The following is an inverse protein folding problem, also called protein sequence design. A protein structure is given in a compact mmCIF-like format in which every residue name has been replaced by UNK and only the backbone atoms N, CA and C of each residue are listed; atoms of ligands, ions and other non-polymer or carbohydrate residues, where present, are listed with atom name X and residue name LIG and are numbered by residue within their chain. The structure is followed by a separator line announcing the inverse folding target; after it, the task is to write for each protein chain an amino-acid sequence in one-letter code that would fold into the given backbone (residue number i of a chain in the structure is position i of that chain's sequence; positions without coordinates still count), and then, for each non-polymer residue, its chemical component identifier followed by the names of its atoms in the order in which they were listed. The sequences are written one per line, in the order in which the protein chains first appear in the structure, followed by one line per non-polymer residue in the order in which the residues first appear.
data_IF_067072221153
#
_entry.id   IF_067072221153
#
_cell.length_a   1.000
_cell.length_b   1.000
_cell.length_c   1.000
_cell.angle_alpha   90.00
_cell.angle_beta   90.00
_cell.angle_gamma   90.00
#
_symmetry.space_group_name_H-M   'P 1'
#
loop_
_entity.id
_entity.type
_entity.pdbx_description
1 polymer ?
#
# COMPACT_ATOMS: atom_id res chain seq x y z
N UNK A 1 8.04 22.21 5.59
CA UNK A 1 7.92 20.89 5.67
C UNK A 1 6.84 20.44 6.45
N UNK A 2 6.06 19.17 5.66
CA UNK A 2 5.27 18.20 6.22
C UNK A 2 5.61 17.31 7.02
N UNK A 3 5.90 16.75 8.23
CA UNK A 3 6.43 16.28 8.72
C UNK A 3 5.89 14.42 8.33
N UNK A 4 7.12 13.64 7.96
CA UNK A 4 6.70 12.05 7.54
C UNK A 4 6.16 11.27 8.14
N UNK A 5 4.89 10.73 7.88
CA UNK A 5 4.45 9.79 8.63
C UNK A 5 5.68 8.59 8.67
N UNK A 6 6.05 8.52 7.24
CA UNK A 6 6.95 7.19 7.12
C UNK A 6 8.13 7.16 6.83
N UNK A 7 9.43 7.15 7.53
CA UNK A 7 10.50 6.96 6.54
C UNK A 7 11.20 5.31 6.61
N UNK A 8 12.50 5.79 5.80
CA UNK A 8 13.54 4.51 6.06
C UNK A 8 14.85 5.68 5.82
N UNK A 9 15.57 4.80 6.79
CA UNK A 9 16.80 5.13 6.67
C UNK A 9 18.06 4.22 6.61
N UNK A 10 18.21 3.94 5.09
CA UNK A 10 19.56 2.93 5.10
C UNK A 10 19.25 1.39 5.09
N UNK A 11 18.02 1.25 4.19
CA UNK A 11 17.04 -0.10 4.71
C UNK A 11 17.47 -0.85 3.86
N UNK A 12 18.43 -2.17 4.59
CA UNK A 12 19.19 -3.35 3.66
C UNK A 12 18.40 -4.83 3.86
N UNK A 13 18.51 -5.73 2.88
CA UNK A 13 17.79 -6.68 3.18
C UNK A 13 18.45 -7.95 2.27
N UNK A 14 18.89 -8.88 2.77
CA UNK A 14 19.61 -9.95 2.43
C UNK A 14 19.14 -11.01 2.24
N UNK A 15 19.04 -12.21 1.04
CA UNK A 15 18.40 -13.33 1.42
C UNK A 15 19.51 -14.00 0.57
N UNK A 16 19.65 -15.24 1.54
CA UNK A 16 20.93 -16.42 0.79
C UNK A 16 22.25 -15.67 -0.37
N UNK A 17 22.55 -14.68 0.02
CA UNK A 17 23.32 -14.11 -0.74
C UNK A 17 23.13 -12.86 -1.76
N UNK A 18 21.94 -12.88 -2.00
CA UNK A 18 21.38 -11.62 -3.06
C UNK A 18 21.05 -10.45 -1.94
N UNK A 19 21.55 -9.41 -2.55
CA UNK A 19 20.93 -7.95 -2.19
C UNK A 19 19.36 -7.44 -2.58
N UNK A 20 18.88 -7.89 -1.78
CA UNK A 20 17.44 -7.83 -2.25
C UNK A 20 16.44 -6.00 -1.96
N UNK A 21 16.87 -5.53 -0.93
CA UNK A 21 17.27 -3.98 -0.49
C UNK A 21 18.79 -3.68 0.02
N UNK A 22 19.07 -2.43 -0.41
CA UNK A 22 20.40 -1.99 -0.22
C UNK A 22 20.53 -0.39 -0.12
N UNK A 23 20.53 -0.01 0.93
CA UNK A 23 20.33 1.87 1.48
C UNK A 23 19.32 2.11 0.95
N UNK A 24 18.00 1.92 1.33
CA UNK A 24 17.27 2.41 0.64
C UNK A 24 16.57 3.61 1.69
N UNK A 25 16.12 4.61 1.45
CA UNK A 25 15.94 5.79 2.08
C UNK A 25 14.83 6.38 1.27
N UNK A 26 14.07 6.67 1.66
CA UNK A 26 12.52 7.04 1.62
C UNK A 26 12.36 7.96 3.04
N UNK A 27 11.06 8.74 2.28
CA UNK A 27 10.63 10.04 2.95
C UNK A 27 8.95 10.15 2.53
N UNK A 28 8.14 9.87 3.45
CA UNK A 28 6.64 9.84 3.32
C UNK A 28 6.31 10.49 3.87
N UNK A 29 5.69 11.85 3.35
CA UNK A 29 4.51 12.77 3.88
C UNK A 29 3.29 12.34 4.39
N UNK A 30 2.90 12.67 5.56
CA UNK A 30 1.13 12.81 5.59
C UNK A 30 0.33 13.09 4.69
N UNK A 31 -0.57 12.75 3.79
CA UNK A 31 -1.14 12.26 3.01
C UNK A 31 -0.58 12.10 1.94
N UNK A 32 0.19 12.12 1.53
CA UNK A 32 0.92 11.80 0.32
C UNK A 32 0.33 10.16 -0.56
N UNK A 33 0.03 10.30 -1.94
CA UNK A 33 0.01 9.28 -2.47
C UNK A 33 1.13 9.14 -3.19
N UNK A 34 1.79 7.58 -2.85
CA UNK A 34 2.86 7.54 -3.56
C UNK A 34 3.04 6.01 -4.34
N UNK A 35 3.38 6.02 -5.35
CA UNK A 35 3.54 4.45 -6.09
C UNK A 35 4.93 4.44 -6.41
N UNK A 36 5.39 3.19 -6.13
CA UNK A 36 6.59 2.48 -5.78
C UNK A 36 6.66 1.74 -7.22
N UNK A 37 7.31 1.72 -8.03
CA UNK A 37 7.21 1.31 -9.35
C UNK A 37 9.26 0.51 -9.44
N UNK A 38 9.42 0.18 -10.72
CA UNK A 38 10.47 -0.73 -11.21
C UNK A 38 10.14 -2.40 -11.57
N UNK A 39 10.79 -2.43 -11.99
CA UNK A 39 11.12 -3.65 -12.87
C UNK A 39 11.03 -5.34 -11.97
N UNK A 40 10.96 -6.27 -12.23
CA UNK A 40 10.90 -7.58 -11.46
C UNK A 40 12.49 -7.57 -10.80
N UNK A 41 12.12 -8.22 -9.59
CA UNK A 41 13.65 -8.36 -9.29
C UNK A 41 14.11 -6.86 -8.50
N UNK A 42 13.38 -5.66 -8.69
CA UNK A 42 14.18 -4.47 -8.46
C UNK A 42 14.23 -3.89 -6.84
N UNK A 43 13.58 -5.49 -6.09
CA UNK A 43 13.31 -5.15 -4.66
C UNK A 43 11.77 -4.74 -4.01
N UNK A 44 11.14 -4.19 -4.93
CA UNK A 44 9.99 -4.06 -4.50
C UNK A 44 9.29 -4.45 -3.32
N UNK A 45 8.90 -5.82 -3.88
CA UNK A 45 7.65 -6.38 -2.31
C UNK A 45 9.30 -6.61 -1.23
N UNK A 46 10.01 -7.02 -1.16
CA UNK A 46 10.87 -6.78 -0.12
C UNK A 46 10.57 -5.38 0.54
N UNK A 47 10.99 -4.18 0.04
CA UNK A 47 10.94 -3.10 1.00
C UNK A 47 9.67 -3.05 1.14
N UNK A 48 8.12 -3.47 0.43
CA UNK A 48 7.26 -3.53 0.97
C UNK A 48 7.20 -4.52 2.46
N UNK A 49 7.59 -5.62 2.01
CA UNK A 49 7.66 -6.44 3.32
C UNK A 49 8.66 -6.05 4.50
N UNK A 50 9.71 -5.50 4.41
CA UNK A 50 10.01 -4.49 5.35
C UNK A 50 9.50 -3.27 6.11
N UNK A 51 8.69 -2.45 5.27
CA UNK A 51 7.67 -1.25 5.49
C UNK A 51 6.49 -1.91 6.55
N UNK A 52 5.68 -3.27 6.50
CA UNK A 52 5.06 -3.65 6.95
C UNK A 52 5.30 -4.62 8.22
N UNK A 53 6.78 -4.88 8.67
CA UNK A 53 7.50 -5.57 9.14
C UNK A 53 7.48 -7.35 9.19
N UNK A 54 7.33 -7.81 8.16
CA UNK A 54 6.80 -9.49 7.55
C UNK A 54 8.64 -9.88 7.97
N UNK A 55 9.27 -9.00 7.04
CA UNK A 55 10.93 -9.13 6.93
C UNK A 55 11.00 -8.10 8.10
N UNK A 56 12.36 -8.75 8.93
CA UNK A 56 13.69 -7.93 9.83
C UNK A 56 14.41 -7.46 8.59
N UNK A 57 14.79 -6.69 8.45
CA UNK A 57 16.24 -5.32 7.91
C UNK A 57 17.38 -6.52 8.35
N UNK A 58 18.32 -6.66 7.60
CA UNK A 58 19.98 -6.56 8.14
C UNK A 58 20.80 -5.63 8.67
N UNK A 59 20.35 -4.24 8.18
CA UNK A 59 20.98 -3.04 8.24
C UNK A 59 19.54 -1.91 8.07
N UNK A 60 19.72 -0.46 8.67
CA UNK A 60 18.67 0.55 8.29
C UNK A 60 17.76 0.58 9.45
N UNK A 61 16.70 1.46 9.31
CA UNK A 61 15.50 1.84 10.31
C UNK A 61 14.54 2.02 9.56
N UNK A 62 13.11 1.36 10.22
CA UNK A 62 11.91 2.45 9.94
C UNK A 62 11.18 3.14 10.66
N UNK A 63 11.20 4.16 10.16
CA UNK A 63 10.65 5.19 11.53
C UNK A 63 8.98 5.55 10.86
N UNK A 64 8.11 5.81 11.91
CA UNK A 64 6.58 5.16 11.99
C UNK A 64 6.23 6.44 12.64
N UNK A 65 5.52 7.95 12.46
CA UNK A 65 5.26 8.97 13.14
C UNK A 65 6.62 9.22 14.36
N UNK A 66 7.44 8.90 13.80
CA UNK A 66 8.92 9.47 14.74
C UNK A 66 9.04 8.15 15.53
N UNK A 67 8.19 6.86 15.26
CA UNK A 67 8.82 5.56 16.81
C UNK A 67 9.21 4.75 15.51
N UNK A 68 10.66 4.36 16.37
CA UNK A 68 11.62 3.49 15.51
C UNK A 68 10.87 2.06 15.63
N UNK A 69 10.17 1.65 14.28
CA UNK A 69 9.19 0.48 14.85
C UNK A 69 10.26 -0.63 13.45
N UNK A 70 11.15 -0.53 13.30
CA UNK A 70 12.13 -1.33 12.61
C UNK A 70 12.21 -3.01 13.57
N UNK A 71 12.05 -3.19 14.32
CA UNK A 71 12.00 -4.57 14.81
C UNK A 71 10.54 -5.12 15.22
N UNK A 72 9.33 -4.61 15.01
CA UNK A 72 8.22 -4.45 15.31
C UNK A 72 7.78 -5.25 14.27
N UNK A 73 6.87 -6.45 14.67
CA UNK A 73 6.08 -7.68 13.61
C UNK A 73 4.58 -6.65 13.31
N UNK A 74 4.49 -6.97 12.33
CA UNK A 74 3.08 -6.29 11.43
C UNK A 74 2.15 -6.54 12.21
N UNK A 75 1.80 -7.26 13.22
CA UNK A 75 0.52 -6.78 14.23
C UNK A 75 0.87 -5.32 14.88
N UNK A 76 2.31 -5.44 15.55
CA UNK A 76 2.37 -4.23 16.84
C UNK A 76 2.07 -2.87 15.13
N UNK A 77 2.64 -2.68 13.92
CA UNK A 77 2.71 -1.85 13.05
C UNK A 77 1.18 -1.35 12.70
N UNK A 78 0.62 -2.27 12.34
CA UNK A 78 -0.70 -2.16 12.33
C UNK A 78 -2.01 -1.38 13.60
N UNK A 79 -1.30 -1.97 14.66
CA UNK A 79 -1.71 -1.09 15.81
C UNK A 79 -1.13 0.39 16.08
N UNK A 80 0.01 0.36 15.65
CA UNK A 80 0.28 2.07 15.25
C UNK A 80 -0.39 2.49 14.23
N UNK A 81 -1.41 2.24 13.49
CA UNK A 81 -1.90 2.51 12.65
C UNK A 81 -1.39 2.92 10.97
N UNK A 82 -0.81 1.00 10.83
CA UNK A 82 -0.43 0.92 9.14
C UNK A 82 -1.30 0.14 9.09
N UNK A 83 -2.14 0.29 7.95
CA UNK A 83 -2.81 -0.73 6.91
C UNK A 83 -2.17 -1.21 5.98
N UNK A 84 -2.33 -2.31 5.79
CA UNK A 84 -1.96 -3.52 4.76
C UNK A 84 -2.64 -4.24 4.09
N UNK A 85 -2.54 -4.10 2.88
CA UNK A 85 -3.40 -5.75 1.78
C UNK A 85 -1.65 -6.17 1.56
N UNK A 86 -1.96 -7.64 0.91
CA UNK A 86 -1.09 -8.38 0.12
C UNK A 86 -1.43 -8.76 -0.81
N UNK A 87 -0.54 -9.27 -2.48
CA UNK A 87 -0.36 -9.55 -3.25
C UNK A 87 -1.67 -10.98 -3.35
N UNK A 88 -1.45 -11.81 -2.30
CA UNK A 88 -2.21 -12.79 -2.35
C UNK A 88 -3.31 -12.40 -1.18
N UNK A 89 -4.60 -11.98 -1.54
CA UNK A 89 -5.93 -11.83 -0.53
C UNK A 89 -6.09 -12.66 0.53
N UNK A 90 -6.01 -11.35 1.76
CA UNK A 90 -5.97 -12.40 3.19
C UNK A 90 -7.77 -12.15 3.35
N UNK A 91 -8.77 -12.07 2.98
CA UNK A 91 -9.92 -12.09 3.23
C UNK A 91 -10.07 -13.67 3.98
N UNK A 92 -10.82 -13.58 4.91
CA UNK A 92 -11.27 -14.84 5.18
C UNK A 92 -12.66 -15.46 4.65
N UNK A 93 -11.98 -16.60 3.27
CA UNK A 93 -12.69 -17.38 2.46
C UNK A 93 -14.06 -18.00 2.97
N UNK A 94 -14.16 -18.62 3.83
CA UNK A 94 -15.14 -18.88 4.61
C UNK A 94 -16.04 -18.57 5.30
N UNK A 95 -15.23 -17.15 5.39
CA UNK A 95 -16.69 -16.36 6.40
C UNK A 95 -17.24 -15.08 5.16
N UNK A 96 -18.56 -14.72 5.51
CA UNK A 96 -19.28 -13.88 5.15
C UNK A 96 -18.28 -12.85 5.04
N UNK A 97 -19.00 -11.44 4.01
CA UNK A 97 -18.45 -10.12 3.70
C UNK A 97 -18.93 -9.73 4.95
N UNK A 98 -20.20 -9.40 5.92
CA UNK A 98 -20.34 -8.90 7.06
C UNK A 98 -19.39 -9.64 8.43
N UNK A 99 -18.89 -10.96 8.51
CA UNK A 99 -18.02 -11.62 9.27
C UNK A 99 -16.72 -11.16 9.49
N UNK A 100 -15.99 -11.15 7.61
CA UNK A 100 -14.80 -10.68 7.75
C UNK A 100 -14.56 -8.98 8.13
N UNK A 101 -15.79 -7.98 8.18
CA UNK A 101 -15.82 -6.48 8.24
C UNK A 101 -15.72 -6.38 9.71
N UNK A 102 -16.72 -7.90 10.26
CA UNK A 102 -17.04 -7.57 11.77
C UNK A 102 -15.71 -7.80 12.62
N UNK A 103 -15.09 -8.71 12.00
CA UNK A 103 -13.61 -9.25 12.76
C UNK A 103 -12.92 -8.40 12.79
N UNK A 104 -12.70 -7.18 11.88
CA UNK A 104 -11.85 -5.93 12.50
C UNK A 104 -12.33 -5.21 12.55
N UNK A 105 -13.58 -4.77 13.03
CA UNK A 105 -14.02 -3.52 13.44
C UNK A 105 -13.75 -3.62 15.11
N UNK A 106 -13.42 -5.02 15.82
CA UNK A 106 -13.61 -5.58 16.73
C UNK A 106 -12.17 -5.20 17.57
N UNK A 107 -11.21 -4.97 16.79
CA UNK A 107 -9.43 -4.58 17.02
C UNK A 107 -9.33 -3.00 17.81
N UNK A 108 -9.64 -2.78 19.24
CA UNK A 108 -9.23 -1.56 19.81
C UNK A 108 -8.34 -1.10 19.05
N UNK A 109 -8.43 0.19 18.96
CA UNK A 109 -7.44 1.37 18.59
C UNK A 109 -7.50 2.79 18.80
N UNK A 110 -7.41 3.46 20.19
CA UNK A 110 -7.15 4.26 20.90
C UNK A 110 -7.11 5.61 19.81
N UNK A 111 -6.00 5.62 19.30
CA UNK A 111 -5.91 6.53 18.09
C UNK A 111 -6.41 6.41 17.17
N UNK A 112 -7.38 5.74 16.68
CA UNK A 112 -8.14 5.75 15.42
C UNK A 112 -8.82 7.24 15.24
N UNK A 113 -8.22 7.83 13.50
CA UNK A 113 -8.77 8.92 13.42
C UNK A 113 -9.98 8.80 13.07
N UNK A 114 -10.47 10.36 13.71
CA UNK A 114 -11.76 10.69 13.50
C UNK A 114 -12.51 10.23 12.51
N UNK A 115 -12.43 10.60 11.25
CA UNK A 115 -12.72 10.18 10.07
C UNK A 115 -13.03 9.17 9.09
N UNK A 116 -12.26 8.02 10.11
CA UNK A 116 -11.97 6.96 9.55
C UNK A 116 -13.21 5.62 9.40
N UNK A 117 -14.44 6.28 10.07
CA UNK A 117 -15.34 5.35 9.58
C UNK A 117 -16.20 6.13 8.54
N UNK A 118 -16.03 7.69 8.16
CA UNK A 118 -16.53 7.98 7.17
C UNK A 118 -16.10 7.66 5.97
N UNK A 119 -14.44 7.50 5.88
CA UNK A 119 -13.40 6.76 5.09
C UNK A 119 -13.77 5.56 4.33
N UNK A 120 -14.32 4.42 5.70
CA UNK A 120 -14.68 2.85 5.60
C UNK A 120 -15.85 2.60 4.94
N UNK A 121 -17.02 3.52 5.19
CA UNK A 121 -18.20 3.70 4.55
C UNK A 121 -18.44 4.15 3.26
N UNK A 122 -17.33 4.92 2.85
CA UNK A 122 -17.31 5.54 1.27
C UNK A 122 -16.85 4.32 0.11
N UNK A 123 -15.37 3.82 0.78
CA UNK A 123 -15.23 2.80 -0.02
C UNK A 123 -16.15 1.51 -0.02
N UNK A 124 -17.19 1.28 0.94
CA UNK A 124 -17.88 0.06 0.77
C UNK A 124 -18.88 0.39 -0.29
N UNK A 125 -19.35 1.81 -0.49
CA UNK A 125 -20.51 2.19 -1.08
C UNK A 125 -19.83 2.29 -2.63
N UNK A 126 -18.58 2.72 -2.26
CA UNK A 126 -18.15 2.88 -3.76
C UNK A 126 -17.93 1.18 -4.42
N UNK A 127 -17.33 0.69 -4.05
CA UNK A 127 -17.11 -0.84 -3.93
C UNK A 127 -18.42 -1.38 -4.16
N UNK A 128 -19.56 -0.95 -4.05
CA UNK A 128 -21.12 -2.13 -3.93
C UNK A 128 -20.85 -2.75 -3.11
N UNK A 129 -20.25 -2.99 -1.89
CA UNK A 129 -19.64 -4.06 -0.79
C UNK A 129 -21.10 -3.99 0.00
N UNK A 130 -22.07 -4.78 0.19
CA UNK A 130 -23.17 -4.28 1.23
C UNK A 130 -22.24 -5.34 2.62
N UNK A 131 -22.38 -4.36 3.64
CA UNK A 131 -21.56 -4.64 5.02
C UNK A 131 -22.66 -5.78 5.71
N UNK A 132 -23.95 -6.08 5.40
CA UNK A 132 -24.18 -6.88 6.24
C UNK A 132 -24.74 -8.17 5.24
N UNK A 133 -24.55 -8.40 4.05
CA UNK A 133 -24.03 -9.77 3.05
C UNK A 133 -23.40 -10.61 3.77
N UNK A 134 -24.80 -11.83 4.16
CA UNK A 134 -23.95 -13.51 4.73
C UNK A 134 -23.50 -14.54 3.80
N UNK A 135 -23.12 -13.46 2.34
CA UNK A 135 -22.34 -14.06 1.34
C UNK A 135 -21.26 -14.58 1.70
N UNK A 136 -20.44 -16.00 1.16
CA UNK A 136 -19.62 -16.34 2.11
C UNK A 136 -18.26 -15.84 1.16
N UNK A 137 -17.25 -15.12 1.63
CA UNK A 137 -16.22 -14.52 1.04
C UNK A 137 -15.66 -14.99 -0.89
N UNK A 138 -15.82 -16.53 -0.45
CA UNK A 138 -14.76 -17.55 -1.52
C UNK A 138 -16.22 -16.89 -2.70
N UNK A 139 -17.21 -16.89 -2.59
CA UNK A 139 -18.04 -16.43 -3.40
C UNK A 139 -18.04 -15.62 -4.44
N UNK A 140 -16.99 -14.16 -3.73
CA UNK A 140 -16.94 -13.07 -4.40
C UNK A 140 -16.51 -13.14 -5.97
N UNK A 141 -16.59 -12.38 -6.60
CA UNK A 141 -15.40 -12.90 -7.79
C UNK A 141 -14.09 -11.63 -7.43
N UNK A 142 -12.91 -12.01 -8.36
CA UNK A 142 -11.74 -11.46 -7.57
C UNK A 142 -11.75 -10.04 -7.64
N UNK A 143 -11.67 -9.61 -8.34
CA UNK A 143 -11.81 -7.74 -7.82
C UNK A 143 -12.83 -7.49 -6.63
N UNK A 144 -13.96 -8.14 -6.30
CA UNK A 144 -14.78 -7.36 -5.14
C UNK A 144 -13.84 -8.59 -3.66
N UNK A 145 -13.21 -9.29 -4.03
CA UNK A 145 -12.65 -10.05 -2.71
C UNK A 145 -11.42 -9.27 -2.71
N UNK A 146 -10.54 -8.21 -3.20
CA UNK A 146 -9.75 -7.60 -3.22
C UNK A 146 -10.24 -6.40 -2.80
N UNK A 147 -11.47 -5.71 -3.27
CA UNK A 147 -12.47 -4.81 -2.30
C UNK A 147 -12.53 -4.87 -1.08
N UNK A 148 -13.23 -6.19 -0.86
CA UNK A 148 -13.37 -6.40 0.47
C UNK A 148 -12.09 -6.18 1.34
N UNK A 149 -10.90 -7.06 0.97
CA UNK A 149 -10.07 -6.74 1.94
C UNK A 149 -9.23 -5.31 2.12
N UNK A 150 -9.00 -4.38 1.49
CA UNK A 150 -8.88 -2.88 1.51
C UNK A 150 -10.32 -1.99 2.45
N UNK A 151 -11.54 -2.89 2.56
CA UNK A 151 -12.32 -2.37 3.28
C UNK A 151 -12.54 -2.86 4.72
N UNK A 152 -11.62 -3.93 4.98
CA UNK A 152 -11.71 -4.51 6.04
C UNK A 152 -10.12 -3.60 6.95
N UNK A 153 -8.92 -3.14 5.62
CA UNK A 153 -7.92 -2.29 6.55
C UNK A 153 -8.64 -0.95 6.50
N UNK A 154 -9.30 -0.21 5.95
CA UNK A 154 -10.08 1.14 5.99
C UNK A 154 -10.83 0.63 7.39
N UNK A 155 -11.67 -0.53 7.54
CA UNK A 155 -12.33 -0.33 9.14
C UNK A 155 -11.52 -0.64 10.53
N UNK A 156 -10.36 -1.09 9.99
CA UNK A 156 -9.21 -0.67 11.35
C UNK A 156 -8.92 0.97 11.64
N UNK A 157 -9.21 1.86 10.65
CA UNK A 157 -9.05 3.30 10.71
C UNK A 157 -7.25 3.54 10.69
N UNK A 158 -6.73 3.49 9.67
CA UNK A 158 -5.06 3.73 9.35
C UNK A 158 -5.05 4.97 9.30
N UNK A 159 -3.69 5.27 9.56
CA UNK A 159 -3.26 6.61 9.35
C UNK A 159 -2.51 6.33 7.51
N UNK A 160 -2.03 5.41 7.19
CA UNK A 160 -1.53 5.27 6.29
C UNK A 160 -1.76 3.52 5.95
N UNK A 161 -2.09 3.30 4.30
CA UNK A 161 -2.18 1.95 4.08
C UNK A 161 -1.17 2.13 3.25
N UNK A 162 -0.75 0.64 2.74
CA UNK A 162 0.30 0.15 1.80
C UNK A 162 -0.32 -0.94 1.27
N UNK A 163 -0.46 -0.89 -0.27
CA UNK A 163 -1.07 -1.83 -0.93
C UNK A 163 0.21 -2.31 -2.06
N UNK A 164 -0.16 -3.86 -2.24
CA UNK A 164 0.57 -4.64 -2.96
C UNK A 164 -0.09 -5.17 -4.05
N UNK A 165 -0.38 -4.45 -5.66
CA UNK A 165 -0.21 -4.51 -6.52
C UNK A 165 -2.52 -4.71 -6.69
N UNK A 166 -3.03 -3.53 -5.90
CA UNK A 166 -3.89 -3.85 -5.61
C UNK A 166 -5.05 -4.06 -7.10
N UNK A 167 -4.63 -3.49 -7.98
CA UNK A 167 -5.69 -3.51 -9.26
C UNK A 167 -5.06 -5.01 -9.76
N UNK A 168 -4.46 -6.25 -9.51
CA UNK A 168 -3.95 -7.18 -10.64
C UNK A 168 -4.97 -8.02 -10.25
N UNK A 169 -5.23 -8.01 -11.99
CA UNK A 169 -6.58 -8.93 -12.82
C UNK A 169 -7.58 -8.39 -12.89
N UNK A 170 -7.66 -7.31 -12.52
CA UNK A 170 -8.85 -6.27 -12.70
C UNK A 170 -9.06 -5.47 -14.14
N UNK A 171 -10.28 -5.53 -14.86
CA UNK A 171 -10.49 -4.90 -15.79
C UNK A 171 -10.21 -3.81 -15.75
N UNK A 172 -10.40 -2.57 -17.35
CA UNK A 172 -10.03 -1.38 -16.87
C UNK A 172 -11.10 -0.52 -15.89
N UNK A 173 -12.20 -0.86 -16.01
CA UNK A 173 -13.47 -0.24 -15.55
C UNK A 173 -13.21 -0.57 -13.99
N UNK A 174 -12.98 -1.39 -13.78
CA UNK A 174 -12.25 -2.01 -11.98
C UNK A 174 -11.26 -0.92 -11.49
N UNK A 175 -10.29 -1.25 -12.48
CA UNK A 175 -8.81 -0.75 -12.43
C UNK A 175 -9.30 1.22 -11.92
N UNK A 176 -10.32 1.73 -12.86
CA UNK A 176 -10.53 2.84 -12.55
C UNK A 176 -11.86 3.04 -11.19
N UNK A 177 -12.25 2.25 -11.14
CA UNK A 177 -12.91 2.62 -9.99
C UNK A 177 -12.14 2.64 -8.53
N UNK A 178 -11.26 1.38 -8.31
CA UNK A 178 -10.43 1.14 -7.46
C UNK A 178 -9.12 2.53 -7.55
N UNK A 179 -8.70 2.79 -8.51
CA UNK A 179 -8.17 4.64 -8.88
C UNK A 179 -9.52 5.74 -8.30
N UNK A 180 -10.32 5.83 -8.30
CA UNK A 180 -11.06 6.99 -8.42
C UNK A 180 -11.31 7.07 -6.50
N UNK A 181 -11.80 5.68 -5.49
CA UNK A 181 -11.69 5.45 -4.35
C UNK A 181 -10.02 5.97 -4.02
N UNK A 182 -9.02 5.34 -3.88
CA UNK A 182 -7.91 5.69 -4.10
C UNK A 182 -7.42 7.25 -3.71
N UNK A 183 -8.43 7.79 -4.80
CA UNK A 183 -7.96 9.09 -5.10
C UNK A 183 -8.67 10.03 -4.01
N UNK A 184 -10.23 9.89 -3.41
CA UNK A 184 -10.72 10.52 -2.59
C UNK A 184 -10.27 9.84 -1.38
N UNK A 185 -9.86 8.65 -0.98
CA UNK A 185 -9.34 8.46 -0.06
C UNK A 185 -7.96 9.29 0.98
N UNK A 186 -7.29 9.17 -0.54
CA UNK A 186 -5.79 10.31 -0.28
C UNK A 186 -6.41 11.74 0.31
N UNK A 187 -7.25 12.11 -0.53
CA UNK A 187 -8.00 13.79 -0.50
C UNK A 187 -8.43 14.13 0.73
N UNK A 188 -9.11 13.16 1.32
CA UNK A 188 -9.36 12.74 2.66
C UNK A 188 -8.35 13.00 3.99
N UNK A 189 -7.18 12.98 3.49
CA UNK A 189 -6.06 13.15 4.52
C UNK A 189 -5.49 11.51 4.44
N UNK A 190 -6.02 10.33 4.25
CA UNK A 190 -5.18 9.27 4.14
C UNK A 190 -3.85 9.10 3.57
N UNK A 191 -2.88 8.61 4.23
CA UNK A 191 -1.38 8.63 3.24
C UNK A 191 -1.76 7.65 2.85
N UNK A 192 -1.05 6.84 1.27
CA UNK A 192 -1.44 5.27 0.88
C UNK A 192 0.31 5.41 0.30
N UNK A 193 0.82 4.17 0.05
CA UNK A 193 1.80 3.76 -0.69
C UNK A 193 1.50 2.58 -1.41
N UNK A 194 1.33 2.90 -2.97
CA UNK A 194 1.13 1.50 -3.74
C UNK A 194 2.39 1.15 -4.43
N UNK A 195 2.40 -0.58 -4.47
CA UNK A 195 3.19 -1.11 -5.52
C UNK A 195 2.75 -1.54 -6.29
N UNK A 196 3.15 -0.90 -7.90
CA UNK A 196 1.82 -1.11 -9.11
C UNK A 196 3.40 -1.46 -9.97
N UNK A 197 2.89 -1.85 -11.26
CA UNK A 197 3.57 -1.95 -12.72
C UNK A 197 2.56 -1.39 -13.77
N UNK A 198 1.81 -1.21 -13.25
CA UNK A 198 0.42 -0.29 -13.75
C UNK A 198 0.72 0.89 -14.35
N UNK A 199 1.57 1.48 -15.34
CA UNK A 199 1.80 2.53 -15.65
C UNK A 199 0.40 3.88 -16.11
N UNK A 200 -0.15 3.41 -16.65
CA UNK A 200 -1.60 4.27 -16.55
C UNK A 200 -2.19 4.18 -15.30
N UNK A 201 -2.47 3.15 -14.25
CA UNK A 201 -3.14 3.37 -12.98
C UNK A 201 -2.02 4.47 -12.36
N UNK A 202 -0.57 3.97 -12.38
CA UNK A 202 0.04 4.59 -11.87
C UNK A 202 0.18 6.57 -12.18
N UNK A 203 -0.10 6.82 -12.77
CA UNK A 203 0.10 7.76 -13.70
C UNK A 203 -1.29 8.76 -13.38
N UNK A 204 -2.41 7.98 -12.93
CA UNK A 204 -3.83 8.37 -12.55
C UNK A 204 -3.90 8.55 -11.33
N UNK A 205 -3.11 8.14 -10.26
CA UNK A 205 -3.48 8.21 -9.19
C UNK A 205 -2.03 8.76 -8.60
N UNK A 206 -0.89 8.16 -8.46
CA UNK A 206 0.58 9.02 -8.35
C UNK A 206 0.53 10.50 -7.72
N UNK A 207 0.59 10.72 -6.77
CA UNK A 207 1.34 12.18 -6.32
C UNK A 207 2.82 12.36 -6.42
N UNK A 208 3.52 11.37 -6.12
CA UNK A 208 4.73 11.01 -5.81
C UNK A 208 4.83 9.69 -6.64
N UNK A 209 6.36 9.36 -7.29
CA UNK A 209 6.92 7.55 -7.18
C UNK A 209 8.14 7.27 -7.23
N UNK A 210 8.49 6.21 -6.63
CA UNK A 210 9.98 6.36 -6.35
C UNK A 210 9.51 5.04 -7.03
N UNK A 211 11.13 5.01 -8.07
CA UNK A 211 11.35 4.06 -9.08
C UNK A 211 12.98 3.90 -7.75
N UNK A 212 12.20 1.52 -7.88
CA UNK A 212 13.32 1.08 -7.71
C UNK A 212 14.31 0.23 -8.57
N UNK A 213 15.69 -0.02 -8.79
CA UNK A 213 16.21 -0.67 -9.52
C UNK A 213 17.17 -1.41 -8.90
N UNK A 214 17.71 -2.21 -8.77
CA UNK A 214 18.84 -3.70 -8.01
C UNK A 214 18.76 -3.25 -6.53
N UNK A 215 17.30 -3.04 -6.07
CA UNK A 215 17.43 -3.00 -4.66
C UNK A 215 17.35 -1.93 -4.09
N UNK A 216 17.98 -0.48 -4.92
CA UNK A 216 17.99 0.81 -4.52
C UNK A 216 16.93 1.63 -4.73
N UNK A 217 16.75 2.68 -4.27
CA UNK A 217 15.80 3.90 -4.80
C UNK A 217 16.54 4.91 -6.00
N UNK A 218 16.48 4.20 -7.52
CA UNK A 218 17.07 4.75 -8.81
C UNK A 218 16.43 6.27 -8.61
N UNK A 219 15.11 7.02 -8.67
CA UNK A 219 15.01 7.82 -8.76
C UNK A 219 13.85 8.58 -8.03
N UNK A 220 13.40 9.31 -7.80
CA UNK A 220 12.26 10.00 -6.93
C UNK A 220 11.94 11.21 -7.74
N UNK A 221 10.16 11.50 -8.06
CA UNK A 221 9.72 13.17 -8.98
C UNK A 221 8.37 12.59 -8.58
N UNK A 222 7.90 13.43 -9.05
CA UNK A 222 6.52 13.62 -9.81
C UNK A 222 5.89 12.77 -10.85
N UNK A 223 4.64 12.63 -11.30
CA UNK A 223 4.44 11.75 -12.34
C UNK A 223 5.64 12.26 -13.86
N UNK A 224 4.94 14.19 -13.73
CA UNK A 224 5.90 14.34 -14.69
C UNK A 224 7.67 14.25 -14.98
N UNK A 225 8.23 14.37 -13.91
CA UNK A 225 9.67 14.47 -13.56
C UNK A 225 10.09 13.02 -13.82
N UNK A 226 9.34 11.74 -13.02
CA UNK A 226 9.71 9.94 -13.97
C UNK A 226 9.20 9.90 -14.87
N UNK A 227 8.47 10.58 -15.73
CA UNK A 227 7.98 10.04 -17.41
C UNK A 227 8.92 10.81 -17.90
N UNK A 228 9.33 11.69 -17.74
CA UNK A 228 10.31 12.80 -18.56
C UNK A 228 12.07 12.14 -18.02
N UNK A 229 11.74 11.52 -17.08
CA UNK A 229 13.51 10.85 -16.97
C UNK A 229 13.98 10.13 -17.94
N UNK A 230 14.94 10.37 -18.93
CA UNK A 230 15.41 9.41 -19.91
C UNK A 230 15.89 8.28 -19.77
N UNK A 231 17.03 8.28 -18.34
CA UNK A 231 17.23 6.43 -17.72
C UNK A 231 15.79 5.54 -17.02
N UNK A 232 14.83 6.66 -16.46
CA UNK A 232 13.63 5.50 -16.14
C UNK A 232 12.98 4.86 -17.80
N UNK A 233 13.00 5.84 -18.37
CA UNK A 233 12.34 5.30 -19.59
C UNK A 233 13.36 4.29 -19.99
N UNK A 234 14.21 4.11 -20.35
CA UNK A 234 15.05 2.52 -20.84
C UNK A 234 14.89 1.82 -20.12
N UNK A 235 15.52 2.13 -18.83
CA UNK A 235 15.06 0.89 -17.61
C UNK A 235 13.42 0.03 -17.10
N UNK A 236 12.66 0.87 -17.29
CA UNK A 236 11.23 0.63 -17.18
C UNK A 236 10.09 0.73 -18.42
N UNK A 237 10.33 1.85 -18.72
CA UNK A 237 8.79 1.89 -20.07
C UNK A 237 9.18 1.19 -21.32
N UNK A 238 10.34 0.70 -21.51
CA UNK A 238 11.21 0.29 -22.59
C UNK A 238 11.33 1.88 -23.53
N UNK A 239 12.28 1.24 -24.41
CA UNK A 239 12.17 1.84 -25.62
C UNK A 239 11.00 2.00 -26.57
N UNK A 240 10.21 2.90 -26.63
CA UNK A 240 9.10 3.24 -27.46
C UNK A 240 10.22 3.70 -28.76
#
# INVERSE_FOLDING_TARGET
MTDPILRTEGLTKHFDGVVATNDVRISVPRGELRCIIGPNGAGKSTLFSLLCGIHRPNAGQVMLKDEDVTHFPAYQRVRRGIGLTFQTNRAFHRLSVRQNLSAVLQIPRPDRPADADDRYRFALDRFGLDPESEMPAKELPHHRLQWLEISMVLAAGPDIILLDEPTAGMSIEETLQTAAVLKHLNSSGLTIIVVEHDVAFVRDVAQRITVMHQGRVFAEGTVDQITEHADVRRIYLGQV
#
